data_IF_799166668852
#
_entry.id   IF_799166668852
#
_cell.length_a   1.000
_cell.length_b   1.000
_cell.length_c   1.000
_cell.angle_alpha   90.00
_cell.angle_beta   90.00
_cell.angle_gamma   90.00
#
_symmetry.space_group_name_H-M   'P 1'
#
loop_
_entity.id
_entity.type
_entity.pdbx_description
1 polymer ?
#
# COMPACT_ATOMS: atom_id res chain seq x y z
N UNK A 1 -3.16 -4.77 1.26
CA UNK A 1 -3.48 -5.35 0.10
C UNK A 1 -2.23 -6.23 -0.43
N UNK A 2 -1.21 -5.01 -0.74
CA UNK A 2 0.07 -5.59 -1.68
C UNK A 2 0.80 -6.30 -0.35
N UNK A 3 0.87 -6.60 0.77
CA UNK A 3 1.91 -7.46 1.43
C UNK A 3 0.68 -8.79 1.48
N UNK A 4 -0.59 -8.63 1.67
CA UNK A 4 -1.21 -10.05 1.46
C UNK A 4 -0.96 -10.72 0.10
N UNK A 5 -1.03 -9.60 -1.40
CA UNK A 5 -0.78 -9.88 -2.65
C UNK A 5 0.63 -11.10 -2.54
N UNK A 6 1.24 -10.23 -2.29
CA UNK A 6 2.80 -10.99 -2.06
C UNK A 6 3.03 -12.36 -1.16
N UNK A 7 2.52 -12.25 -0.08
CA UNK A 7 2.03 -13.61 0.38
C UNK A 7 1.90 -14.64 -0.11
N UNK A 8 0.89 -14.48 -0.69
CA UNK A 8 -0.36 -15.41 -2.00
C UNK A 8 0.74 -15.73 -2.92
N UNK A 9 1.95 -15.32 -3.42
CA UNK A 9 2.46 -15.42 -4.07
C UNK A 9 3.92 -16.65 -3.81
N UNK A 10 3.88 -16.61 -2.29
CA UNK A 10 4.75 -17.33 -1.88
C UNK A 10 5.89 -16.66 -0.86
N UNK A 11 5.29 -15.07 -1.14
CA UNK A 11 6.52 -14.33 -0.73
C UNK A 11 6.54 -14.50 1.34
N UNK A 12 7.47 -14.59 1.74
CA UNK A 12 7.71 -14.25 3.17
C UNK A 12 7.82 -12.55 3.47
N UNK A 13 6.32 -12.21 4.42
CA UNK A 13 6.11 -10.55 4.39
C UNK A 13 5.78 -10.82 5.24
N UNK A 14 6.24 -9.60 5.98
CA UNK A 14 6.37 -8.72 7.38
C UNK A 14 5.96 -7.46 7.18
N UNK A 15 4.25 -7.00 7.66
CA UNK A 15 3.79 -5.45 7.48
C UNK A 15 4.14 -5.04 8.39
N UNK A 16 4.61 -3.34 8.93
CA UNK A 16 5.23 -2.44 10.43
C UNK A 16 4.13 -1.57 10.04
N UNK A 17 3.13 -1.47 10.73
CA UNK A 17 2.49 -0.21 10.97
C UNK A 17 3.26 0.67 11.83
N UNK A 18 3.25 1.39 11.56
CA UNK A 18 4.07 3.06 12.16
C UNK A 18 3.12 4.24 12.90
N UNK A 19 1.74 3.77 12.66
CA UNK A 19 1.35 4.93 12.39
C UNK A 19 0.63 4.25 14.39
N UNK A 20 2.08 5.20 15.17
CA UNK A 20 1.97 5.08 16.47
C UNK A 20 0.55 6.25 17.32
N UNK A 21 -0.28 5.61 17.87
CA UNK A 21 -1.52 6.13 18.62
C UNK A 21 -3.01 6.19 18.15
N UNK A 22 -2.65 5.52 16.51
CA UNK A 22 -3.64 4.91 15.60
C UNK A 22 -4.56 4.02 15.12
N UNK A 23 -3.01 3.19 14.97
CA UNK A 23 -2.94 1.39 14.88
C UNK A 23 -4.22 0.94 14.21
N UNK A 24 -4.31 1.19 12.60
CA UNK A 24 -5.25 0.67 12.16
C UNK A 24 -5.32 -0.74 10.97
N UNK A 25 -3.67 -0.97 11.11
CA UNK A 25 -2.98 -2.21 9.93
C UNK A 25 -3.62 -3.56 10.72
N UNK A 26 -4.15 -3.68 11.64
CA UNK A 26 -4.32 -4.66 12.51
C UNK A 26 -6.31 -5.19 12.24
N UNK A 27 -6.53 -4.19 12.02
CA UNK A 27 -8.60 -3.61 11.55
C UNK A 27 -8.47 -4.50 10.33
N UNK A 28 -7.67 -4.01 9.09
CA UNK A 28 -8.03 -4.21 7.76
C UNK A 28 -7.33 -5.80 7.55
N UNK A 29 -6.83 -6.57 9.06
CA UNK A 29 -6.29 -7.83 8.86
C UNK A 29 -6.98 -8.92 9.32
N UNK A 30 -8.06 -7.88 10.40
CA UNK A 30 -8.64 -8.84 11.34
C UNK A 30 -7.97 -9.42 12.32
N UNK A 31 -6.81 -8.88 12.89
CA UNK A 31 -5.74 -9.29 13.70
C UNK A 31 -5.94 -8.68 15.62
N UNK A 32 -6.95 -7.56 15.37
CA UNK A 32 -7.29 -6.92 16.59
C UNK A 32 -6.85 -7.57 17.67
N UNK A 33 -7.99 -8.55 17.63
CA UNK A 33 -7.34 -9.58 19.17
C UNK A 33 -6.69 -10.57 19.65
N UNK A 34 -5.31 -10.32 18.67
CA UNK A 34 -4.39 -11.39 18.39
C UNK A 34 -2.91 -10.55 18.87
N UNK A 35 -3.14 -9.21 18.89
CA UNK A 35 -2.01 -8.57 18.97
C UNK A 35 -1.65 -8.29 20.98
N UNK A 36 -0.48 -8.90 21.15
CA UNK A 36 0.20 -9.07 22.68
C UNK A 36 0.95 -7.87 22.74
N UNK A 37 1.97 -7.88 21.75
CA UNK A 37 3.07 -6.52 21.78
C UNK A 37 2.87 -6.03 20.87
N UNK A 38 3.58 -4.99 20.95
CA UNK A 38 3.70 -3.89 19.80
C UNK A 38 5.06 -3.60 19.29
N UNK A 39 4.87 -3.05 18.03
CA UNK A 39 6.52 -2.17 17.91
C UNK A 39 7.60 -1.64 19.13
N UNK A 40 6.70 -0.51 20.04
CA UNK A 40 6.96 -0.13 20.95
C UNK A 40 7.65 -0.90 22.66
N UNK A 41 6.95 -2.05 22.28
CA UNK A 41 7.19 -3.53 23.48
C UNK A 41 8.10 -3.96 22.74
N UNK A 42 8.63 -4.04 21.74
CA UNK A 42 10.12 -4.23 20.74
C UNK A 42 10.88 -2.95 21.22
N UNK A 43 11.36 -2.11 21.21
CA UNK A 43 11.77 -1.04 21.48
C UNK A 43 11.95 -0.92 22.89
N UNK A 44 11.41 -0.90 23.65
CA UNK A 44 11.49 -0.32 25.34
C UNK A 44 12.10 -2.07 25.73
N UNK A 45 12.17 -2.81 25.13
CA UNK A 45 12.79 -4.58 25.29
C UNK A 45 12.09 -4.94 26.30
N UNK A 46 10.70 -4.79 25.93
CA UNK A 46 10.13 -6.09 27.04
C UNK A 46 9.59 -7.21 26.60
N UNK A 47 10.35 -7.33 25.29
CA UNK A 47 9.76 -8.84 24.27
C UNK A 47 10.77 -8.94 22.95
N UNK A 48 10.72 -9.84 23.02
CA UNK A 48 11.77 -10.08 21.98
C UNK A 48 10.64 -10.03 20.50
N UNK A 49 11.60 -9.35 19.15
CA UNK A 49 10.71 -9.24 18.14
C UNK A 49 9.92 -10.12 17.61
N UNK A 50 10.28 -11.42 17.94
CA UNK A 50 9.38 -12.21 17.14
C UNK A 50 8.50 -12.92 17.61
N UNK A 51 8.65 -11.97 19.02
CA UNK A 51 7.07 -12.01 20.17
C UNK A 51 6.12 -11.66 19.66
N UNK A 52 7.01 -10.57 19.10
CA UNK A 52 5.57 -9.19 18.92
C UNK A 52 4.75 -9.33 17.28
N UNK A 53 5.81 -10.58 16.83
CA UNK A 53 5.37 -10.54 14.94
C UNK A 53 3.98 -11.50 15.06
N UNK A 54 2.20 -11.35 14.63
CA UNK A 54 1.58 -11.41 14.65
C UNK A 54 1.18 -12.36 13.25
N UNK A 55 0.77 -13.51 13.19
CA UNK A 55 0.79 -14.10 11.94
C UNK A 55 -0.75 -13.80 11.60
N UNK A 56 -0.75 -13.90 9.73
CA UNK A 56 -2.03 -13.54 9.46
C UNK A 56 -2.91 -14.82 9.42
N UNK A 57 -4.39 -14.94 10.04
CA UNK A 57 -5.14 -16.15 10.13
C UNK A 57 -4.88 -16.97 8.36
N UNK A 58 -4.96 -16.39 7.24
CA UNK A 58 -5.05 -16.96 6.34
C UNK A 58 -3.89 -17.27 5.55
N UNK A 59 -3.08 -16.74 5.72
CA UNK A 59 -1.77 -16.91 5.42
C UNK A 59 -0.60 -16.87 6.02
N UNK A 60 0.05 -18.07 6.33
CA UNK A 60 1.15 -18.16 7.29
C UNK A 60 2.38 -17.60 6.90
N UNK A 61 2.72 -16.92 5.33
CA UNK A 61 3.62 -16.17 5.13
C UNK A 61 3.61 -14.42 5.54
N UNK A 62 2.62 -14.31 6.11
CA UNK A 62 2.07 -12.90 6.27
C UNK A 62 2.09 -12.99 7.92
N UNK A 63 2.73 -11.92 8.06
CA UNK A 63 3.18 -11.17 9.48
C UNK A 63 3.04 -10.03 9.63
N UNK A 64 2.49 -9.37 10.85
CA UNK A 64 2.25 -7.76 11.72
C UNK A 64 2.81 -7.98 12.18
N UNK A 65 3.92 -6.73 12.56
CA UNK A 65 4.20 -5.84 13.40
C UNK A 65 3.43 -4.80 13.69
N UNK A 66 2.51 -4.75 14.34
CA UNK A 66 1.65 -3.91 14.75
C UNK A 66 2.44 -2.33 15.57
N UNK A 67 1.39 -1.04 15.78
CA UNK A 67 1.56 0.00 16.17
C UNK A 67 1.09 -0.25 17.32
N UNK A 68 1.98 0.87 18.52
CA UNK A 68 1.10 1.01 19.57
C UNK A 68 -0.47 2.12 19.64
N UNK A 69 -1.43 1.98 20.48
CA UNK A 69 -2.52 3.16 20.24
C UNK A 69 -2.56 3.80 21.46
N UNK A 70 -1.71 3.76 22.40
CA UNK A 70 -2.04 4.73 23.27
C UNK A 70 -0.74 5.05 24.01
N UNK A 71 0.45 5.70 22.46
CA UNK A 71 1.94 5.75 22.84
C UNK A 71 1.75 7.09 21.78
N UNK A 72 2.69 8.09 22.19
CA UNK A 72 3.65 9.07 21.88
C UNK A 72 3.91 8.33 20.17
N UNK A 73 3.95 9.58 19.26
CA UNK A 73 4.67 9.43 18.09
C UNK A 73 6.06 9.05 18.01
N UNK A 74 6.35 9.88 19.01
CA UNK A 74 8.09 9.64 19.13
C UNK A 74 8.62 8.38 19.73
N UNK A 75 7.91 7.68 20.12
CA UNK A 75 8.00 6.51 20.70
C UNK A 75 9.10 5.62 20.39
N UNK A 76 9.13 5.57 18.84
CA UNK A 76 9.81 5.18 18.30
C UNK A 76 10.47 6.07 17.43
N UNK A 77 12.07 5.53 17.23
CA UNK A 77 12.97 6.73 16.97
C UNK A 77 13.31 5.98 15.24
N UNK A 78 14.27 7.13 14.07
CA UNK A 78 14.70 6.19 13.25
C UNK A 78 15.55 5.03 13.06
N UNK A 79 16.61 5.35 14.04
CA UNK A 79 17.69 4.11 14.33
C UNK A 79 16.77 2.91 14.84
N UNK A 80 15.95 3.24 15.59
CA UNK A 80 15.04 1.97 16.20
C UNK A 80 14.58 1.55 14.93
N UNK A 81 13.93 1.79 14.08
CA UNK A 81 12.95 1.50 13.56
C UNK A 81 13.98 0.86 12.18
N UNK A 82 14.73 1.50 12.04
CA UNK A 82 15.91 1.04 10.66
C UNK A 82 16.79 -0.18 11.01
N UNK A 83 16.95 -0.69 12.59
CA UNK A 83 17.62 -1.68 13.43
C UNK A 83 16.34 -2.88 13.26
N UNK A 84 15.00 -2.28 13.35
CA UNK A 84 14.08 -3.82 13.40
C UNK A 84 13.58 -4.06 11.67
N UNK A 85 13.51 -3.10 10.62
CA UNK A 85 13.81 -3.43 9.79
C UNK A 85 15.29 -4.49 9.28
N UNK A 86 16.41 -4.29 10.04
CA UNK A 86 17.39 -5.06 9.36
C UNK A 86 16.93 -6.28 9.97
N UNK A 87 17.02 -6.82 11.08
CA UNK A 87 16.75 -7.91 11.86
C UNK A 87 15.88 -8.40 10.89
N UNK A 88 14.52 -8.01 10.62
CA UNK A 88 13.41 -8.32 10.06
C UNK A 88 13.72 -9.04 8.02
N UNK A 89 14.65 -8.08 7.59
CA UNK A 89 15.31 -8.35 6.33
C UNK A 89 16.25 -10.43 6.62
N UNK A 90 16.70 -10.55 7.31
CA UNK A 90 16.97 -11.70 7.52
C UNK A 90 16.39 -12.95 7.68
N UNK A 91 14.75 -12.69 7.58
CA UNK A 91 13.79 -13.89 7.15
C UNK A 91 13.01 -13.65 6.79
N UNK A 92 12.46 -12.37 6.46
CA UNK A 92 11.27 -12.10 5.37
C UNK A 92 11.83 -11.28 3.67
N UNK A 93 11.28 -12.05 3.00
CA UNK A 93 11.54 -11.46 1.72
C UNK A 93 11.41 -10.11 0.89
N UNK A 94 10.13 -9.82 2.08
CA UNK A 94 9.46 -8.25 2.00
C UNK A 94 9.13 -7.58 3.70
N UNK A 95 9.78 -6.83 3.68
CA UNK A 95 9.57 -5.98 4.91
C UNK A 95 8.56 -4.67 4.47
N UNK A 96 7.32 -4.45 4.51
CA UNK A 96 6.19 -3.52 3.91
C UNK A 96 6.30 -2.83 5.55
N UNK A 97 6.41 -0.89 5.06
CA UNK A 97 6.48 -0.05 6.60
C UNK A 97 5.25 0.64 5.82
N UNK A 98 4.11 0.48 6.82
CA UNK A 98 2.96 1.54 6.38
C UNK A 98 3.14 2.83 7.04
N UNK A 99 3.50 3.81 6.75
CA UNK A 99 4.14 4.90 6.33
C UNK A 99 2.82 6.28 7.04
N UNK A 100 2.89 6.61 8.36
CA UNK A 100 1.33 7.08 8.34
C UNK A 100 1.27 8.88 7.13
N UNK A 101 0.61 9.23 7.07
CA UNK A 101 0.34 10.32 6.83
C UNK A 101 1.05 11.70 6.72
N UNK A 102 1.63 12.42 5.95
CA UNK A 102 2.16 13.42 6.14
C UNK A 102 4.22 13.62 6.02
N UNK A 103 4.61 14.68 6.50
CA UNK A 103 5.99 14.90 6.54
C UNK A 103 6.66 14.52 7.48
N UNK A 104 5.86 14.66 8.30
CA UNK A 104 6.58 14.65 10.09
C UNK A 104 7.20 13.61 10.13
N UNK A 105 7.55 13.62 11.85
CA UNK A 105 8.44 12.22 12.12
C UNK A 105 7.98 10.92 11.85
N UNK A 106 6.57 10.75 11.62
CA UNK A 106 6.76 9.40 11.24
C UNK A 106 7.01 9.17 9.93
N UNK A 107 6.88 9.95 9.39
CA UNK A 107 7.53 9.47 7.69
C UNK A 107 9.03 9.50 7.52
N UNK A 108 9.64 10.52 8.18
CA UNK A 108 11.04 10.33 8.35
C UNK A 108 11.77 8.94 9.00
N UNK A 109 11.10 8.48 10.14
CA UNK A 109 11.22 7.22 10.35
C UNK A 109 11.10 6.48 10.04
N UNK A 110 9.75 6.06 8.80
CA UNK A 110 9.28 5.33 7.81
C UNK A 110 10.39 4.99 6.89
N UNK A 111 10.75 6.27 6.58
CA UNK A 111 11.64 6.56 5.05
C UNK A 111 12.92 5.71 5.92
N UNK A 112 13.81 5.67 7.20
CA UNK A 112 15.04 5.54 7.30
C UNK A 112 15.20 4.07 7.26
N UNK A 113 14.13 3.57 7.54
CA UNK A 113 14.95 1.50 6.97
C UNK A 113 14.66 1.14 5.49
N UNK A 114 14.19 2.10 4.79
CA UNK A 114 13.39 1.67 3.26
C UNK A 114 14.71 1.91 2.69
N UNK A 115 14.29 1.15 1.45
CA UNK A 115 15.29 1.02 -0.03
C UNK A 115 14.80 1.27 -0.93
N UNK A 116 13.28 0.79 -0.82
CA UNK A 116 11.99 1.29 -2.02
C UNK A 116 11.45 2.15 -1.35
N UNK A 117 10.42 3.03 -1.90
CA UNK A 117 9.20 3.35 -1.43
C UNK A 117 8.45 3.29 -2.85
N UNK A 118 6.77 3.00 -2.34
CA UNK A 118 5.79 3.23 -3.13
C UNK A 118 5.09 4.75 -2.96
N UNK A 119 5.14 5.56 -3.38
CA UNK A 119 3.89 7.01 -2.97
C UNK A 119 3.02 6.62 -3.52
N UNK A 120 1.52 6.22 -2.93
CA UNK A 120 0.29 6.16 -3.29
C UNK A 120 -0.31 7.53 -3.18
N UNK A 121 -0.67 7.96 -4.40
CA UNK A 121 -1.67 9.27 -4.47
C UNK A 121 -2.87 8.94 -5.07
N UNK A 122 -4.09 10.20 -5.13
CA UNK A 122 -4.92 9.64 -5.91
C UNK A 122 -5.72 10.92 -6.65
N UNK A 123 -6.27 10.92 -8.16
CA UNK A 123 -5.72 11.63 -9.22
C UNK A 123 -6.80 12.89 -9.04
N UNK A 124 -6.49 13.60 -7.94
CA UNK A 124 -7.03 14.72 -7.68
C UNK A 124 -5.62 16.14 -7.11
N UNK A 125 -6.27 17.05 -7.58
CA UNK A 125 -4.82 17.87 -7.66
C UNK A 125 -3.97 18.01 -5.90
N UNK A 126 -5.02 18.32 -5.10
CA UNK A 126 -4.55 18.56 -3.37
C UNK A 126 -3.46 17.07 -3.07
N UNK A 127 -3.81 15.99 -3.57
CA UNK A 127 -3.08 14.68 -2.98
C UNK A 127 -1.95 14.65 -4.02
N UNK A 128 -2.00 15.12 -5.58
CA UNK A 128 -0.97 15.10 -6.71
C UNK A 128 0.02 16.38 -6.06
N UNK A 129 -0.10 17.52 -5.46
CA UNK A 129 0.33 18.11 -4.62
C UNK A 129 1.30 17.72 -3.71
N UNK A 130 0.56 16.93 -2.37
CA UNK A 130 1.54 16.30 -1.75
C UNK A 130 2.40 15.41 -1.74
N UNK A 131 2.07 14.54 -3.08
CA UNK A 131 3.32 13.15 -3.51
C UNK A 131 4.19 14.04 -4.22
N UNK A 132 4.26 15.27 -4.79
CA UNK A 132 5.44 16.34 -5.46
C UNK A 132 5.97 16.06 -4.51
N UNK A 133 5.74 17.09 -3.40
CA UNK A 133 6.39 17.15 -2.36
C UNK A 133 6.73 16.26 -1.43
N UNK A 134 6.31 14.75 -1.14
CA UNK A 134 7.44 13.57 -0.74
C UNK A 134 7.97 12.82 -1.85
N UNK A 135 7.81 13.09 -3.08
CA UNK A 135 9.02 12.52 -3.90
C UNK A 135 10.32 13.79 -4.07
N UNK A 136 10.07 14.71 -4.06
CA UNK A 136 11.08 15.45 -3.41
C UNK A 136 11.52 15.28 -2.37
N UNK A 137 11.18 14.64 -1.47
CA UNK A 137 11.69 14.49 -0.47
C UNK A 137 12.85 13.12 -0.27
N UNK A 138 12.13 12.23 -1.02
CA UNK A 138 12.69 10.45 -1.57
C UNK A 138 14.23 10.86 -2.42
N UNK A 139 13.73 11.69 -2.88
CA UNK A 139 15.04 11.98 -4.20
C UNK A 139 16.23 12.54 -3.18
N UNK A 140 15.73 13.38 -2.17
CA UNK A 140 17.10 13.98 -1.10
C UNK A 140 17.45 12.74 -0.41
N UNK A 141 17.23 11.56 -0.16
CA UNK A 141 16.97 10.62 0.85
C UNK A 141 18.17 10.05 0.19
N UNK A 142 19.55 9.54 1.41
CA UNK A 142 20.66 8.80 1.10
C UNK A 142 19.96 7.38 1.10
N UNK A 143 20.76 6.04 0.57
CA UNK A 143 20.10 4.54 0.37
C UNK A 143 18.64 4.31 0.01
N UNK A 144 17.74 5.16 -0.46
CA UNK A 144 16.72 4.84 -1.19
C UNK A 144 16.89 4.83 -2.47
N UNK A 145 16.73 3.12 -2.67
CA UNK A 145 17.27 2.52 -4.09
C UNK A 145 16.20 3.06 -5.44
N UNK A 146 15.48 3.17 -5.08
CA UNK A 146 13.74 3.36 -5.86
C UNK A 146 12.26 3.81 -5.29
N UNK A 147 12.08 4.72 -6.04
CA UNK A 147 10.62 4.65 -5.89
C UNK A 147 9.86 4.54 -7.11
N UNK A 148 8.38 4.39 -6.67
CA UNK A 148 7.18 4.33 -7.78
C UNK A 148 6.35 5.12 -7.49
N UNK A 149 5.14 4.77 -8.10
CA UNK A 149 3.73 5.60 -8.25
C UNK A 149 2.81 4.38 -8.52
N UNK A 150 2.00 4.73 -7.38
CA UNK A 150 0.29 4.42 -7.16
C UNK A 150 -0.83 5.12 -6.88
N UNK A 151 -1.35 5.06 -8.33
CA UNK A 151 -2.42 5.95 -8.70
C UNK A 151 -4.02 4.90 -7.61
N UNK A 152 -4.38 5.37 -6.86
CA UNK A 152 -5.49 4.60 -6.20
C UNK A 152 -6.58 5.78 -6.33
N UNK A 153 -7.62 4.75 -6.52
CA UNK A 153 -8.85 5.14 -6.16
C UNK A 153 -9.61 5.92 -7.39
N UNK A 154 -8.99 5.28 -8.88
CA UNK A 154 -9.43 6.11 -9.72
C UNK A 154 -10.86 5.52 -10.17
N UNK A 155 -11.28 6.82 -10.69
CA UNK A 155 -12.78 6.75 -11.39
C UNK A 155 -13.08 7.08 -12.73
N UNK A 156 -12.95 5.61 -13.88
CA UNK A 156 -12.92 5.72 -15.19
C UNK A 156 -14.19 6.87 -16.05
N UNK A 157 -15.19 7.05 -14.96
CA UNK A 157 -16.23 8.06 -15.32
C UNK A 157 -15.84 9.32 -15.29
N UNK A 158 -15.43 9.66 -14.24
CA UNK A 158 -15.06 10.81 -13.99
C UNK A 158 -13.34 11.40 -14.83
N UNK A 159 -12.98 10.51 -15.23
CA UNK A 159 -11.74 10.61 -16.24
C UNK A 159 -12.32 11.08 -17.87
N UNK A 160 -13.64 10.16 -18.06
CA UNK A 160 -13.95 10.34 -19.08
C UNK A 160 -14.52 11.93 -19.53
N UNK A 161 -15.23 12.12 -18.16
CA UNK A 161 -16.03 13.48 -18.27
C UNK A 161 -15.58 14.81 -17.69
N UNK A 162 -13.95 14.55 -17.90
CA UNK A 162 -12.62 15.45 -17.17
C UNK A 162 -12.90 16.22 -16.00
N UNK A 163 -13.85 15.20 -15.36
CA UNK A 163 -13.76 15.86 -13.91
C UNK A 163 -12.98 15.34 -12.73
N UNK A 164 -12.33 14.46 -13.47
CA UNK A 164 -10.88 13.35 -12.60
C UNK A 164 -9.51 13.29 -13.43
N UNK A 165 -8.47 14.16 -13.44
CA UNK A 165 -7.77 13.82 -14.21
C UNK A 165 -7.12 12.50 -14.58
N UNK A 166 -6.59 12.38 -15.53
CA UNK A 166 -6.24 11.10 -16.06
C UNK A 166 -5.18 10.25 -15.60
N UNK A 167 -4.71 9.19 -15.19
CA UNK A 167 -3.47 8.78 -15.04
C UNK A 167 -1.98 9.25 -15.46
N UNK A 168 -1.93 9.28 -16.75
CA UNK A 168 -1.30 10.03 -17.56
C UNK A 168 -0.84 11.40 -17.14
N UNK A 169 -1.57 11.80 -17.10
CA UNK A 169 -1.67 13.33 -16.87
C UNK A 169 -0.85 13.18 -15.41
N UNK A 170 -1.38 12.56 -14.51
CA UNK A 170 -0.63 12.37 -12.85
C UNK A 170 1.16 11.56 -13.32
N UNK A 171 0.76 11.15 -14.03
CA UNK A 171 2.20 10.52 -14.09
C UNK A 171 3.40 11.59 -14.65
N UNK A 172 2.77 12.13 -15.62
CA UNK A 172 3.80 13.33 -16.50
C UNK A 172 3.74 14.84 -15.23
N UNK A 173 2.95 14.78 -14.45
CA UNK A 173 3.29 15.14 -13.46
C UNK A 173 4.18 14.98 -11.97
N UNK A 174 3.64 14.16 -11.74
CA UNK A 174 5.09 13.29 -10.75
C UNK A 174 6.67 13.07 -11.44
N UNK A 175 6.03 13.27 -12.37
CA UNK A 175 7.72 12.01 -13.47
C UNK A 175 7.98 10.82 -12.85
N UNK A 176 7.18 10.18 -12.55
CA UNK A 176 7.31 8.93 -11.23
C UNK A 176 7.09 7.45 -11.77
N UNK A 177 7.56 6.69 -11.95
CA UNK A 177 7.68 5.64 -12.74
C UNK A 177 6.61 4.52 -12.15
N UNK A 178 5.16 4.28 -12.72
CA UNK A 178 4.14 4.04 -12.27
C UNK A 178 4.23 2.10 -12.35
N UNK A 179 3.92 2.02 -11.30
CA UNK A 179 3.61 0.71 -10.55
C UNK A 179 2.28 0.18 -10.87
N UNK A 180 1.33 1.08 -10.75
CA UNK A 180 0.06 0.59 -10.92
C UNK A 180 -0.98 1.18 -10.57
N UNK A 181 -2.20 0.71 -10.84
CA UNK A 181 -2.91 1.78 -11.33
C UNK A 181 -4.65 0.68 -9.83
N UNK A 182 -5.11 1.33 -9.17
CA UNK A 182 -6.67 0.93 -8.07
C UNK A 182 -7.24 1.67 -8.63
N UNK A 183 -8.15 1.01 -9.55
CA UNK A 183 -9.56 1.42 -9.35
C UNK A 183 -10.07 1.94 -7.98
N UNK A 184 -11.04 3.00 -7.89
CA UNK A 184 -12.42 2.95 -6.83
C UNK A 184 -13.30 1.56 -6.90
N UNK A 185 -13.16 0.75 -5.68
CA UNK A 185 -13.85 -0.24 -5.64
C UNK A 185 -14.69 -0.28 -3.91
N UNK A 186 -16.33 -0.63 -4.42
CA UNK A 186 -16.67 -0.63 -2.73
C UNK A 186 -16.56 -1.83 -2.44
N UNK A 187 -16.20 -2.74 -3.15
CA UNK A 187 -15.25 -4.56 -1.56
C UNK A 187 -14.37 -3.88 -1.32
N UNK A 188 -13.82 -2.96 -1.35
CA UNK A 188 -12.88 -2.76 -0.18
C UNK A 188 -13.47 -2.04 0.70
N UNK A 189 -14.40 -1.57 0.85
CA UNK A 189 -14.81 -0.99 2.07
C UNK A 189 -15.33 -2.11 2.99
N UNK A 190 -15.99 -3.33 2.22
CA UNK A 190 -17.18 -4.34 2.77
C UNK A 190 -15.61 -5.64 3.57
N UNK A 191 -14.91 -5.29 2.40
CA UNK A 191 -13.29 -6.12 3.04
C UNK A 191 -12.76 -5.62 4.04
N UNK A 192 -12.45 -4.68 3.99
CA UNK A 192 -11.68 -3.75 5.55
C UNK A 192 -12.71 -4.05 6.54
N UNK A 193 -14.42 -3.63 6.78
CA UNK A 193 -14.92 -3.71 7.62
C UNK A 193 -14.83 -5.63 8.12
N UNK A 194 -14.57 -6.35 7.77
CA UNK A 194 -14.98 -7.58 7.81
C UNK A 194 -13.36 -8.21 8.48
N UNK A 195 -12.37 -7.55 8.01
CA UNK A 195 -10.89 -7.24 8.60
C UNK A 195 -10.45 -8.62 7.42
N UNK A 196 -11.17 -7.96 6.16
CA UNK A 196 -10.45 -9.37 4.71
C UNK A 196 -10.00 -8.09 4.21
N UNK A 197 -8.24 -8.61 3.30
CA UNK A 197 -7.98 -7.73 2.17
C UNK A 197 -8.91 -8.01 1.08
N UNK A 198 -9.10 -6.86 -0.01
CA UNK A 198 -9.73 -6.97 -0.99
C UNK A 198 -8.82 -7.91 -1.92
N UNK A 199 -8.09 -8.34 -1.65
CA UNK A 199 -6.86 -9.44 -2.52
C UNK A 199 -7.05 -10.45 -2.71
N UNK A 200 -8.07 -11.04 -1.59
CA UNK A 200 -8.84 -12.17 -1.46
C UNK A 200 -9.76 -12.57 -2.06
N UNK A 201 -10.70 -11.41 -3.02
CA UNK A 201 -11.77 -11.59 -3.59
C UNK A 201 -11.73 -11.73 -4.87
N UNK A 202 -11.80 -12.37 -5.64
CA UNK A 202 -11.02 -13.17 -7.05
C UNK A 202 -11.90 -12.26 -7.64
N UNK A 203 -13.26 -11.81 -7.66
CA UNK A 203 -14.38 -11.48 -8.21
C UNK A 203 -14.34 -9.53 -8.32
N UNK A 204 -13.10 -8.90 -7.43
CA UNK A 204 -12.70 -7.84 -7.03
C UNK A 204 -11.43 -6.94 -8.13
N UNK A 205 -11.90 -5.76 -8.71
CA UNK A 205 -10.95 -5.51 -9.97
C UNK A 205 -10.18 -4.70 -8.87
N UNK A 206 -10.52 -4.05 -8.02
CA UNK A 206 -9.30 -3.37 -7.12
C UNK A 206 -8.09 -4.66 -6.65
N UNK A 207 -8.80 -5.84 -6.26
CA UNK A 207 -8.22 -6.89 -6.03
C UNK A 207 -7.16 -7.58 -6.92
N UNK A 208 -7.74 -7.89 -8.54
CA UNK A 208 -6.99 -7.99 -9.23
C UNK A 208 -5.86 -7.43 -9.53
N UNK A 209 -5.71 -5.80 -9.21
CA UNK A 209 -4.93 -4.39 -9.63
C UNK A 209 -4.16 -4.67 -8.36
N UNK A 210 -4.12 -4.83 -7.25
CA UNK A 210 -3.34 -5.77 -5.90
C UNK A 210 -2.17 -6.49 -6.34
N UNK A 211 -3.03 -7.11 -7.03
CA UNK A 211 -1.97 -8.37 -7.70
C UNK A 211 -1.32 -8.40 -8.74
N UNK A 212 -1.95 -7.79 -9.37
CA UNK A 212 -0.51 -6.88 -10.49
C UNK A 212 0.22 -6.19 -10.18
N UNK A 213 0.13 -4.71 -9.25
CA UNK A 213 1.06 -4.30 -8.51
C UNK A 213 2.06 -5.44 -7.53
N UNK A 214 1.73 -6.34 -6.76
CA UNK A 214 2.50 -7.49 -6.04
C UNK A 214 3.78 -8.06 -7.34
N UNK A 215 2.86 -8.55 -8.43
CA UNK A 215 4.12 -8.82 -9.24
C UNK A 215 4.89 -7.84 -9.86
N UNK A 216 4.69 -6.55 -10.34
CA UNK A 216 5.78 -5.31 -10.32
C UNK A 216 6.65 -5.12 -9.98
N UNK A 217 6.01 -5.24 -8.79
CA UNK A 217 7.24 -4.78 -7.32
C UNK A 217 8.08 -6.25 -7.39
N UNK A 218 7.38 -7.36 -7.61
CA UNK A 218 8.95 -8.43 -7.88
C UNK A 218 9.31 -8.68 -9.13
N UNK A 219 9.16 -7.37 -10.03
CA UNK A 219 10.09 -7.36 -11.02
C UNK A 219 9.27 -7.80 -12.34
N UNK A 220 7.76 -8.56 -12.31
CA UNK A 220 7.36 -9.13 -13.61
C UNK A 220 7.20 -8.01 -14.86
N UNK A 221 6.88 -8.74 -15.67
CA UNK A 221 6.34 -7.49 -17.21
C UNK A 221 5.17 -7.73 -16.89
N UNK A 222 3.96 -6.95 -16.44
CA UNK A 222 2.43 -7.21 -16.46
C UNK A 222 1.86 -5.81 -16.86
N UNK A 223 0.93 -6.05 -17.70
CA UNK A 223 0.27 -4.84 -18.43
C UNK A 223 -0.64 -4.29 -17.73
N UNK A 224 -1.15 -3.17 -17.42
CA UNK A 224 -1.76 -2.22 -16.71
C UNK A 224 -3.01 -3.27 -16.76
N UNK A 225 -4.09 -2.98 -15.80
CA UNK A 225 -5.67 -3.66 -15.72
C UNK A 225 -6.38 -2.67 -16.73
N UNK A 226 -7.00 -2.87 -17.52
CA UNK A 226 -8.08 -2.18 -18.15
C UNK A 226 -9.21 -1.85 -17.12
N UNK A 227 -9.52 -0.56 -16.17
CA UNK A 227 -10.37 -0.58 -15.25
C UNK A 227 -11.33 0.35 -16.12
N UNK A 228 -11.66 -0.12 -16.78
CA UNK A 228 -12.98 0.70 -17.71
C UNK A 228 -13.96 -0.65 -17.31
N UNK A 229 -15.12 0.24 -17.06
CA UNK A 229 -16.24 -0.96 -16.53
C UNK A 229 -16.27 -1.57 -17.65
N UNK A 230 -16.74 -3.01 -17.49
CA UNK A 230 -17.66 -3.78 -19.02
C UNK A 230 -18.62 -2.95 -19.49
N UNK A 231 -18.72 -2.74 -20.44
CA UNK A 231 -19.80 -1.78 -21.07
C UNK A 231 -21.05 -2.67 -21.06
N UNK A 232 -21.55 -2.04 -20.75
CA UNK A 232 -23.23 -3.05 -21.03
C UNK A 232 -23.37 -3.21 -22.14
N UNK A 233 -24.38 -3.83 -22.43
CA UNK A 233 -24.51 -4.96 -23.04
C UNK A 233 -25.45 -3.41 -24.40
N UNK A 234 -25.28 -2.67 -24.26
CA UNK A 234 -26.13 -1.40 -24.66
C UNK A 234 -25.50 -0.26 -25.06
N UNK A 235 -24.37 -0.06 -24.04
CA UNK A 235 -23.15 0.64 -24.69
C UNK A 235 -22.07 -0.64 -25.71
N UNK A 236 -21.86 -1.89 -25.41
CA UNK A 236 -21.62 -2.17 -26.77
C UNK A 236 -22.02 -1.79 -27.97
N UNK A 237 -23.65 -2.43 -27.89
CA UNK A 237 -24.53 -2.09 -29.22
C UNK A 237 -24.18 -0.58 -29.40
N UNK A 238 -24.15 0.66 -28.96
CA UNK A 238 -24.05 1.91 -29.26
C UNK A 238 -22.72 2.21 -29.62
N UNK A 239 -21.57 1.42 -29.15
CA UNK A 239 -19.97 1.96 -29.73
C UNK A 239 -19.91 0.97 -31.14
N UNK A 240 -20.59 -0.03 -31.37
CA UNK A 240 -20.74 -1.17 -32.74
C UNK A 240 -21.68 0.11 -33.60
N UNK A 241 -22.50 0.72 -32.86
CA UNK A 241 -23.13 1.56 -34.27
C UNK A 241 -22.74 2.86 -34.40
N UNK A 242 -21.42 3.48 -33.79
CA UNK A 242 -21.03 4.78 -33.75
C UNK A 242 -19.96 4.09 -34.76
N UNK A 243 -18.88 3.30 -34.89
CA UNK A 243 -17.83 2.87 -35.19
C UNK A 243 -18.20 2.53 -37.22
N UNK A 244 -19.48 1.80 -37.51
CA UNK A 244 -20.23 1.75 -38.56
C UNK A 244 -20.53 2.99 -39.32
N UNK A 245 -20.86 4.42 -38.73
CA UNK A 245 -21.49 5.65 -39.15
C UNK A 245 -19.70 6.46 -39.46
#
# INVERSE_FOLDING_TARGET
NIGTALAHMGKKVVLIDTDIGLRNLDLLLGLENRIVYTIVDVVEQRCKLKQALVKDKKNPNLCLLAAAQTRDKSAVDQDQLKDICEQLKEEFDYVLVDCPAGIEQGFQNAVAGANEAIVVTTPEMSAIRDADRIIGLLESKEGLDKYRLLVNRVRPKLIKSNDMMSVNDVVEILSCELVGVIPEDTNIITSTNKGDPVVNDENSLAGKAYLNVAKRIMGDEVPLLDIDEPQTLIEKIKKFIADKM
#
